data_IF_540016126980
#
_entry.id   IF_540016126980
#
_cell.length_a   1.000
_cell.length_b   1.000
_cell.length_c   1.000
_cell.angle_alpha   90.00
_cell.angle_beta   90.00
_cell.angle_gamma   90.00
#
_symmetry.space_group_name_H-M   'P 1'
#
loop_
_entity.id
_entity.type
_entity.pdbx_description
1 polymer ?
#
# COMPACT_ATOMS: atom_id res chain seq x y z
N UNK A 1 -37.35 -10.38 10.52
CA UNK A 1 -37.56 -9.30 10.09
C UNK A 1 -36.60 -8.72 12.09
N UNK A 2 -35.05 -8.77 11.30
CA UNK A 2 -34.42 -7.91 12.22
C UNK A 2 -33.99 -6.78 12.38
N UNK A 3 -33.64 -5.76 12.95
CA UNK A 3 -33.20 -4.12 12.69
C UNK A 3 -31.16 -3.94 12.73
N UNK A 4 -31.48 -3.70 11.55
CA UNK A 4 -30.36 -2.89 10.84
C UNK A 4 -29.46 -2.57 12.92
N UNK A 5 -28.01 -2.66 12.49
CA UNK A 5 -27.01 -1.82 14.03
C UNK A 5 -25.92 -1.54 13.12
N UNK A 6 -25.80 -0.01 13.56
CA UNK A 6 -25.51 0.90 12.57
C UNK A 6 -23.59 0.72 13.21
N UNK A 7 -22.96 0.90 12.27
CA UNK A 7 -21.30 1.12 12.39
C UNK A 7 -21.23 2.96 12.98
N UNK A 8 -20.78 2.78 13.83
CA UNK A 8 -20.20 3.89 14.26
C UNK A 8 -18.67 4.04 14.55
N UNK A 9 -18.33 4.86 13.80
CA UNK A 9 -16.75 5.24 13.25
C UNK A 9 -16.56 6.28 13.55
N UNK A 10 -15.70 6.96 14.58
CA UNK A 10 -15.74 8.13 15.42
C UNK A 10 -14.82 8.34 16.30
N UNK A 11 -13.74 7.24 16.85
CA UNK A 11 -13.09 7.33 17.63
C UNK A 11 -11.63 6.78 17.73
N UNK A 12 -10.62 6.76 16.39
CA UNK A 12 -9.70 6.13 15.61
C UNK A 12 -9.16 7.02 15.16
N UNK A 13 -7.90 8.19 15.96
CA UNK A 13 -7.12 8.10 15.30
C UNK A 13 -5.60 8.70 16.14
N UNK A 14 -5.92 9.54 17.02
CA UNK A 14 -4.96 10.28 18.15
C UNK A 14 -4.07 9.32 18.91
N UNK A 15 -4.33 7.74 19.20
CA UNK A 15 -3.71 7.48 20.64
C UNK A 15 -2.55 6.21 19.52
N UNK A 16 -3.08 5.89 18.55
CA UNK A 16 -2.16 5.21 18.53
C UNK A 16 -0.09 5.30 17.62
N UNK A 17 -0.84 6.77 17.78
CA UNK A 17 0.24 7.29 17.31
C UNK A 17 1.19 8.01 18.06
N UNK A 18 0.73 7.74 19.31
CA UNK A 18 1.51 8.28 20.78
C UNK A 18 2.12 7.27 21.54
N UNK A 19 2.15 5.82 21.04
CA UNK A 19 2.88 5.02 22.09
C UNK A 19 3.23 4.24 20.80
N UNK A 20 4.46 4.73 20.40
CA UNK A 20 5.81 3.42 20.31
C UNK A 20 6.82 3.93 18.88
N UNK A 21 7.89 5.04 20.00
CA UNK A 21 9.35 5.18 19.02
C UNK A 21 9.92 6.17 19.45
N UNK A 22 10.96 6.12 20.31
CA UNK A 22 11.73 6.99 21.10
C UNK A 22 12.82 6.58 19.52
N UNK A 23 12.82 7.22 18.85
CA UNK A 23 13.46 7.42 18.07
C UNK A 23 15.06 7.83 18.71
N UNK A 24 15.80 6.92 18.25
CA UNK A 24 17.23 7.46 18.74
C UNK A 24 17.94 6.49 17.51
N UNK A 25 18.82 7.53 16.84
CA UNK A 25 19.89 7.71 15.92
C UNK A 25 19.73 6.50 14.84
N UNK A 26 18.99 6.79 13.74
CA UNK A 26 19.78 6.65 12.44
C UNK A 26 20.70 6.95 11.92
N UNK A 27 21.44 5.32 12.18
CA UNK A 27 22.83 5.67 10.99
C UNK A 27 22.65 5.78 9.39
N UNK A 28 23.22 6.80 9.09
CA UNK A 28 23.33 7.55 8.04
C UNK A 28 23.52 6.16 6.85
N UNK A 29 22.56 6.01 6.08
CA UNK A 29 23.15 4.80 4.64
C UNK A 29 22.80 5.93 3.83
N UNK A 30 23.49 6.02 3.09
CA UNK A 30 23.20 7.21 1.65
C UNK A 30 22.06 6.85 0.56
N UNK A 31 22.61 7.63 -0.70
CA UNK A 31 21.76 7.06 -1.77
C UNK A 31 20.95 5.91 -2.35
N UNK A 32 21.37 4.75 -1.36
CA UNK A 32 21.48 2.91 -2.07
C UNK A 32 19.87 2.42 -2.28
N UNK A 33 19.21 3.34 -1.69
CA UNK A 33 17.51 2.76 -2.01
C UNK A 33 16.28 3.52 -2.14
N UNK A 34 16.74 4.33 -3.64
CA UNK A 34 16.04 5.16 -4.16
C UNK A 34 15.44 4.65 -5.28
N UNK A 35 14.44 3.99 -6.20
CA UNK A 35 13.75 4.52 -6.89
C UNK A 35 13.07 5.62 -7.88
N UNK A 36 12.98 5.18 -8.96
CA UNK A 36 12.28 6.24 -10.27
C UNK A 36 11.33 5.73 -11.01
N UNK A 37 10.38 5.91 -10.64
CA UNK A 37 9.09 5.35 -11.51
C UNK A 37 8.72 6.09 -12.66
N UNK A 38 8.36 5.63 -14.12
CA UNK A 38 8.14 6.52 -15.35
C UNK A 38 6.56 6.71 -14.44
N UNK A 39 5.84 7.71 -14.91
CA UNK A 39 4.65 8.32 -14.76
C UNK A 39 4.02 9.58 -15.87
N UNK A 40 2.81 9.21 -16.73
CA UNK A 40 2.18 10.21 -17.19
C UNK A 40 1.32 10.87 -16.29
N UNK A 41 1.42 12.38 -15.92
CA UNK A 41 0.24 13.17 -15.37
C UNK A 41 -0.83 14.24 -15.93
N UNK A 42 -1.48 13.93 -15.53
CA UNK A 42 -2.70 14.80 -16.65
C UNK A 42 -4.02 15.34 -15.59
N UNK A 43 -3.96 16.91 -15.89
CA UNK A 43 -5.36 17.53 -15.20
C UNK A 43 -5.78 18.44 -16.04
N UNK A 44 -6.41 19.69 -15.82
CA UNK A 44 -6.77 20.97 -16.81
C UNK A 44 -6.06 21.46 -17.34
N UNK A 45 -4.42 21.40 -16.56
CA UNK A 45 -3.29 22.33 -17.21
C UNK A 45 -2.11 21.51 -17.78
N UNK A 46 -2.25 20.37 -17.28
CA UNK A 46 -0.69 19.81 -17.55
C UNK A 46 -1.60 18.16 -18.23
N UNK A 47 -0.63 18.12 -19.41
CA UNK A 47 -0.42 16.51 -20.04
C UNK A 47 0.83 16.35 -20.02
N UNK A 48 1.91 15.23 -19.35
CA UNK A 48 2.91 15.74 -19.81
C UNK A 48 3.86 14.13 -18.40
N UNK A 49 4.59 13.47 -19.18
CA UNK A 49 5.63 12.82 -18.58
C UNK A 49 6.23 13.90 -17.36
N UNK A 50 5.90 12.47 -16.17
CA UNK A 50 7.03 13.07 -14.75
C UNK A 50 7.88 11.67 -14.47
N UNK A 51 8.42 12.14 -13.47
CA UNK A 51 8.92 11.07 -12.90
C UNK A 51 8.81 11.31 -11.21
N UNK A 52 8.14 9.70 -10.32
CA UNK A 52 7.85 9.54 -9.24
C UNK A 52 8.96 9.18 -8.63
N UNK A 53 9.50 10.00 -8.05
CA UNK A 53 10.56 9.20 -6.54
C UNK A 53 9.81 8.46 -5.74
N UNK A 54 10.78 7.06 -5.34
CA UNK A 54 10.65 6.70 -4.19
C UNK A 54 11.85 6.02 -3.70
N UNK A 55 11.56 6.88 -2.37
CA UNK A 55 12.91 6.66 -1.40
C UNK A 55 12.80 5.24 -0.75
N UNK A 56 12.32 4.19 -1.01
CA UNK A 56 11.69 3.49 -0.37
C UNK A 56 11.73 3.27 1.50
N UNK A 57 11.26 4.49 1.59
CA UNK A 57 11.94 4.87 3.20
C UNK A 57 10.61 4.16 3.98
N UNK A 58 10.37 4.54 5.65
CA UNK A 58 9.70 4.04 6.30
C UNK A 58 8.05 4.72 5.90
N UNK A 59 6.93 4.20 5.75
CA UNK A 59 5.20 3.99 5.31
C UNK A 59 5.32 5.91 5.89
N UNK A 60 5.89 5.85 7.38
CA UNK A 60 5.62 7.40 7.79
C UNK A 60 6.30 8.65 7.28
N UNK A 61 7.41 8.46 6.30
CA UNK A 61 7.73 9.47 5.85
C UNK A 61 7.23 10.35 4.29
N UNK A 62 5.87 9.51 3.97
CA UNK A 62 5.51 9.80 2.98
C UNK A 62 6.79 9.74 1.38
N UNK A 63 7.22 8.44 1.13
CA UNK A 63 8.14 8.00 0.38
C UNK A 63 7.97 8.44 -0.93
N UNK A 64 6.85 8.64 -1.23
CA UNK A 64 6.83 9.25 -3.13
C UNK A 64 6.46 10.62 -2.96
N UNK A 65 7.63 10.81 -3.84
CA UNK A 65 7.37 12.06 -4.45
C UNK A 65 7.75 12.49 -5.91
N UNK A 66 6.62 13.57 -6.28
CA UNK A 66 7.03 14.40 -7.66
C UNK A 66 7.03 15.75 -7.42
N UNK A 67 7.81 16.29 -8.76
CA UNK A 67 7.86 18.11 -8.28
C UNK A 67 7.28 18.17 -10.34
N UNK A 68 6.32 19.02 -10.32
CA UNK A 68 5.73 19.24 -11.52
C UNK A 68 5.63 21.41 -11.34
N UNK A 69 6.03 22.27 -12.00
CA UNK A 69 5.91 23.36 -12.03
C UNK A 69 6.66 23.85 -10.90
N UNK A 70 7.94 23.42 -9.91
CA UNK A 70 8.25 23.50 -9.24
C UNK A 70 7.85 23.47 -7.96
N UNK A 71 6.48 22.87 -7.76
CA UNK A 71 5.64 22.02 -6.95
C UNK A 71 6.03 20.98 -6.62
N UNK A 72 6.29 20.26 -5.35
CA UNK A 72 6.68 19.26 -5.26
C UNK A 72 5.37 18.55 -4.48
N UNK A 73 4.66 17.16 -4.48
CA UNK A 73 4.04 16.63 -4.14
C UNK A 73 4.53 15.47 -2.80
N UNK A 74 3.85 14.93 -2.53
CA UNK A 74 4.66 13.92 -1.52
C UNK A 74 3.28 13.21 -0.86
N UNK A 75 3.61 11.41 -1.10
CA UNK A 75 2.60 10.41 -0.68
C UNK A 75 3.00 9.26 0.09
N UNK A 76 2.05 8.48 0.52
CA UNK A 76 2.42 7.14 0.78
C UNK A 76 2.39 6.19 -0.26
N UNK A 77 1.55 6.45 -1.51
CA UNK A 77 1.24 5.69 -2.37
C UNK A 77 0.97 6.80 -3.74
N UNK A 78 -0.09 5.97 -4.54
CA UNK A 78 -0.03 6.76 -5.75
C UNK A 78 -1.66 7.46 -5.59
N UNK A 79 -2.15 7.10 -4.89
CA UNK A 79 -3.84 7.52 -4.59
C UNK A 79 -3.56 9.20 -4.07
N UNK A 80 -2.73 9.29 -2.97
CA UNK A 80 -2.06 10.33 -1.57
C UNK A 80 -1.82 10.91 -1.60
N UNK A 81 -1.00 11.61 -3.01
CA UNK A 81 -0.34 12.70 -3.28
C UNK A 81 -0.79 13.90 -2.55
N UNK A 82 -0.39 15.06 -1.76
CA UNK A 82 0.07 16.01 -1.19
C UNK A 82 0.68 16.72 -0.95
N UNK A 83 0.40 18.39 -0.90
CA UNK A 83 1.49 19.68 -0.85
C UNK A 83 2.55 19.44 -0.02
N UNK A 84 3.37 19.13 -0.78
CA UNK A 84 4.79 18.97 0.50
C UNK A 84 5.12 20.14 1.43
N UNK A 85 4.77 21.29 1.34
CA UNK A 85 5.19 22.62 1.59
C UNK A 85 4.08 23.48 1.63
N UNK A 86 3.22 22.98 3.00
CA UNK A 86 1.63 23.66 2.90
C UNK A 86 2.13 25.48 2.81
N UNK A 87 2.83 25.77 2.69
CA UNK A 87 2.75 27.53 3.06
C UNK A 87 2.97 27.73 1.60
N UNK A 88 3.11 27.09 0.28
CA UNK A 88 3.40 27.17 -0.93
C UNK A 88 1.67 27.16 -1.65
N UNK A 89 0.53 26.86 -0.49
CA UNK A 89 -0.69 26.45 -1.08
C UNK A 89 -1.26 27.80 -1.97
N UNK A 90 -1.06 28.64 -1.76
CA UNK A 90 -1.06 29.80 -2.73
C UNK A 90 -0.81 29.75 -4.34
N UNK A 91 -0.06 29.26 -4.12
CA UNK A 91 0.90 29.46 -5.68
C UNK A 91 0.40 27.86 -6.23
N UNK A 92 0.64 26.84 -5.36
CA UNK A 92 0.41 25.45 -5.89
C UNK A 92 -1.48 25.43 -6.02
N UNK A 93 -2.57 26.43 -5.83
CA UNK A 93 -3.70 26.15 -5.95
C UNK A 93 -3.66 26.99 -7.27
N UNK A 94 -2.90 27.82 -7.96
CA UNK A 94 -3.03 28.40 -9.29
C UNK A 94 -3.32 27.47 -9.92
N UNK A 95 -2.46 26.60 -9.64
CA UNK A 95 -1.91 25.28 -10.76
C UNK A 95 -2.40 24.15 -10.74
N UNK A 96 -2.70 23.60 -9.53
CA UNK A 96 -3.24 22.58 -9.53
C UNK A 96 -5.06 22.55 -8.52
N UNK A 97 -5.58 21.59 -8.55
CA UNK A 97 -6.90 21.26 -7.42
C UNK A 97 -6.53 20.81 -6.68
N UNK A 98 -6.66 21.70 -5.20
CA UNK A 98 -6.14 21.05 -3.91
C UNK A 98 -7.67 21.03 -3.44
N UNK A 99 -7.15 19.66 -2.35
CA UNK A 99 -8.81 19.88 -1.06
C UNK A 99 -7.86 20.26 0.33
N UNK A 100 -7.75 21.31 0.78
CA UNK A 100 -7.64 21.67 1.99
C UNK A 100 -8.35 21.05 3.00
N UNK A 101 -8.25 20.38 4.38
CA UNK A 101 -8.32 19.13 5.26
C UNK A 101 -7.35 19.86 6.59
N UNK A 102 -8.08 19.57 7.56
CA UNK A 102 -7.04 19.39 8.90
C UNK A 102 -8.09 20.88 9.41
N UNK A 103 -7.16 21.59 10.46
CA UNK A 103 -7.53 22.61 11.65
C UNK A 103 -7.99 22.73 12.59
N UNK A 104 -9.09 23.48 13.37
CA UNK A 104 -9.64 23.40 14.63
C UNK A 104 -10.88 22.38 14.35
N UNK A 105 -10.77 21.87 15.18
CA UNK A 105 -12.42 21.11 15.77
C UNK A 105 -13.17 20.92 16.67
N UNK A 106 -14.17 21.66 16.80
CA UNK A 106 -14.72 22.45 18.38
C UNK A 106 -15.46 20.87 19.08
N UNK A 107 -15.79 20.54 18.26
CA UNK A 107 -16.71 19.16 19.06
C UNK A 107 -15.62 18.26 19.98
N UNK A 108 -14.16 18.30 19.71
CA UNK A 108 -13.17 17.66 19.94
C UNK A 108 -12.32 18.08 20.38
N UNK A 109 -12.32 19.82 20.41
CA UNK A 109 -11.20 20.58 20.81
C UNK A 109 -9.79 20.49 20.42
N UNK A 110 -9.55 19.50 19.47
CA UNK A 110 -8.34 19.43 18.36
C UNK A 110 -8.16 20.26 17.66
N UNK A 111 -6.72 20.53 17.68
CA UNK A 111 -6.55 21.47 16.49
C UNK A 111 -5.36 20.44 15.97
N UNK A 112 -5.63 20.49 14.79
CA UNK A 112 -4.37 19.28 13.64
C UNK A 112 -4.02 20.78 12.49
N UNK A 113 -2.95 20.38 12.00
CA UNK A 113 -2.45 21.11 10.90
C UNK A 113 -3.02 21.09 9.76
N UNK A 114 -3.32 22.10 8.91
CA UNK A 114 -3.84 21.99 7.20
C UNK A 114 -2.79 20.97 6.63
N UNK A 115 -3.62 20.51 5.63
CA UNK A 115 -3.09 19.91 4.72
C UNK A 115 -3.77 20.11 3.17
N UNK A 116 -3.37 19.65 1.71
CA UNK A 116 -3.48 20.01 0.67
C UNK A 116 -3.44 18.74 0.30
N UNK A 117 -4.79 17.90 0.08
CA UNK A 117 -4.04 16.58 -1.09
C UNK A 117 -4.58 17.47 -3.17
N UNK A 118 -3.83 16.85 -3.50
CA UNK A 118 -4.39 16.90 -4.62
C UNK A 118 -5.29 16.43 -5.23
N UNK A 119 -5.84 16.83 -6.10
CA UNK A 119 -7.35 16.10 -6.44
C UNK A 119 -7.59 16.72 -8.16
N UNK A 120 -8.22 15.57 -8.68
CA UNK A 120 -9.05 16.04 -10.48
C UNK A 120 -7.61 15.97 -11.53
N UNK A 121 -7.24 15.04 -10.75
CA UNK A 121 -6.26 14.46 -11.70
C UNK A 121 -5.83 12.77 -12.49
N UNK A 122 -5.08 12.54 -13.52
CA UNK A 122 -5.26 11.71 -14.18
C UNK A 122 -3.70 10.97 -13.85
N UNK A 123 -3.43 9.76 -13.18
CA UNK A 123 -2.01 9.13 -13.51
C UNK A 123 -2.07 7.77 -14.05
N UNK A 124 -1.10 7.82 -14.99
CA UNK A 124 -0.30 5.92 -15.33
C UNK A 124 0.72 5.88 -15.01
N UNK A 125 1.14 5.27 -13.97
CA UNK A 125 2.56 4.87 -13.60
C UNK A 125 2.75 3.38 -13.75
N UNK A 126 4.65 3.10 -13.97
CA UNK A 126 5.12 2.24 -13.86
C UNK A 126 6.37 1.84 -12.51
N UNK A 127 5.56 1.21 -12.04
CA UNK A 127 6.37 0.37 -10.91
C UNK A 127 6.83 -0.65 -11.08
N UNK A 128 8.49 -0.43 -11.13
CA UNK A 128 9.24 -1.86 -10.56
C UNK A 128 8.82 -2.49 -9.96
N UNK A 129 8.95 -3.60 -10.25
CA UNK A 129 8.88 -5.31 -9.11
C UNK A 129 9.65 -6.64 -9.10
N UNK A 130 10.07 -7.05 -7.95
CA UNK A 130 10.91 -8.49 -8.42
C UNK A 130 10.44 -9.77 -8.53
N UNK A 131 9.70 -10.13 -9.05
CA UNK A 131 9.13 -11.38 -9.88
C UNK A 131 10.10 -13.04 -9.55
N UNK A 132 9.90 -13.99 -8.78
CA UNK A 132 10.38 -15.47 -8.81
C UNK A 132 9.81 -16.19 -9.78
N UNK A 133 10.60 -16.48 -10.90
CA UNK A 133 10.11 -17.52 -11.95
C UNK A 133 10.15 -18.87 -11.65
N UNK A 134 9.66 -19.75 -11.72
CA UNK A 134 9.58 -21.24 -11.46
C UNK A 134 9.95 -21.89 -11.84
N UNK A 135 10.19 -21.97 -13.24
CA UNK A 135 11.01 -23.10 -14.15
C UNK A 135 12.11 -22.90 -14.54
N UNK A 136 12.95 -22.36 -13.67
CA UNK A 136 14.32 -22.48 -13.57
C UNK A 136 15.07 -21.31 -12.66
N UNK A 137 13.89 -21.18 -11.69
CA UNK A 137 14.22 -20.27 -9.81
C UNK A 137 14.98 -19.06 -9.87
N UNK A 138 14.84 -18.20 -10.86
CA UNK A 138 15.53 -17.28 -11.28
C UNK A 138 14.53 -15.57 -11.00
N UNK A 139 15.36 -14.91 -9.33
CA UNK A 139 14.45 -13.69 -9.79
C UNK A 139 14.50 -12.78 -10.70
N UNK A 140 13.26 -11.88 -11.78
CA UNK A 140 13.78 -11.52 -12.84
C UNK A 140 13.02 -9.79 -12.55
N UNK A 141 13.08 -8.91 -13.48
CA UNK A 141 11.91 -8.04 -13.22
C UNK A 141 10.63 -7.64 -13.79
N UNK A 142 9.73 -7.36 -13.20
CA UNK A 142 8.41 -7.47 -13.57
C UNK A 142 8.21 -5.41 -13.41
N UNK A 143 7.17 -5.14 -14.02
CA UNK A 143 6.66 -3.98 -13.75
C UNK A 143 5.31 -3.78 -13.57
N UNK A 144 4.65 -3.50 -12.52
CA UNK A 144 3.10 -3.06 -12.12
C UNK A 144 2.79 -1.79 -13.20
N UNK A 145 1.67 -1.87 -14.14
CA UNK A 145 1.02 -0.67 -14.61
C UNK A 145 0.31 -0.64 -13.89
N UNK A 146 -0.15 0.82 -13.35
CA UNK A 146 -1.35 0.90 -12.71
C UNK A 146 -2.01 2.24 -13.78
N UNK A 147 -3.14 2.51 -14.07
CA UNK A 147 -3.67 3.63 -14.56
C UNK A 147 -5.37 3.88 -13.95
N UNK A 148 -5.17 4.98 -13.49
CA UNK A 148 -6.46 6.05 -12.40
C UNK A 148 -6.72 7.05 -13.17
N UNK A 149 -7.98 7.76 -12.84
CA UNK A 149 -8.30 9.46 -12.47
C UNK A 149 -9.21 9.68 -11.56
N UNK A 150 -8.74 10.98 -11.18
CA UNK A 150 -9.97 11.58 -9.79
C UNK A 150 -10.97 12.06 -10.41
N UNK A 151 -12.32 11.34 -9.82
CA UNK A 151 -13.44 12.02 -10.07
C UNK A 151 -13.84 13.04 -9.11
N UNK A 152 -15.04 13.68 -9.31
CA UNK A 152 -15.80 14.51 -8.21
C UNK A 152 -16.43 13.46 -7.34
N UNK A 153 -16.65 13.81 -6.25
CA UNK A 153 -17.19 12.68 -5.28
C UNK A 153 -18.44 12.61 -5.56
N UNK A 154 -19.05 11.10 -5.70
CA UNK A 154 -20.40 11.09 -5.69
C UNK A 154 -21.21 11.02 -4.52
N UNK A 155 -21.64 12.48 -4.10
CA UNK A 155 -22.61 12.74 -3.31
C UNK A 155 -23.35 11.55 -2.67
N UNK A 156 -23.75 10.93 -3.82
CA UNK A 156 -25.20 9.66 -3.21
C UNK A 156 -24.37 8.50 -2.93
N UNK A 157 -22.92 8.09 -2.53
CA UNK A 157 -22.20 7.11 -2.15
C UNK A 157 -21.65 7.46 -0.50
N UNK A 158 -21.75 6.40 0.11
CA UNK A 158 -20.69 6.28 1.36
C UNK A 158 -19.50 6.81 1.13
N UNK A 159 -19.22 7.83 1.71
CA UNK A 159 -17.31 8.22 1.60
C UNK A 159 -16.49 8.51 3.45
N UNK A 160 -15.54 8.28 3.24
CA UNK A 160 -14.94 8.69 4.24
C UNK A 160 -14.70 10.31 4.58
N UNK A 161 -15.23 10.72 6.15
CA UNK A 161 -15.54 12.02 6.27
C UNK A 161 -14.54 12.84 6.55
N UNK A 162 -13.88 13.61 5.79
CA UNK A 162 -12.59 14.40 6.17
C UNK A 162 -13.35 15.97 6.55
N UNK A 163 -12.43 16.50 7.81
CA UNK A 163 -12.88 17.60 7.94
C UNK A 163 -12.03 18.99 7.44
N UNK A 164 -12.47 19.60 7.15
CA UNK A 164 -11.69 21.20 6.85
C UNK A 164 -12.20 21.99 8.13
N UNK A 165 -11.87 22.25 9.22
CA UNK A 165 -12.28 22.79 10.54
C UNK A 165 -13.25 21.96 11.03
N UNK A 166 -14.38 22.77 11.15
CA UNK A 166 -15.78 21.56 11.25
C UNK A 166 -16.63 21.32 9.87
N UNK A 167 -16.16 22.18 9.02
CA UNK A 167 -16.44 21.43 7.71
C UNK A 167 -16.45 20.09 6.86
N UNK A 168 -17.16 19.52 6.64
CA UNK A 168 -17.32 18.11 6.06
C UNK A 168 -16.93 18.48 4.31
N UNK A 169 -15.19 18.14 4.74
CA UNK A 169 -14.41 17.71 3.00
C UNK A 169 -15.02 16.45 2.09
N UNK A 170 -14.53 16.93 1.00
CA UNK A 170 -14.70 15.05 0.54
C UNK A 170 -13.40 15.11 -0.30
N UNK A 171 -12.96 14.18 -0.67
CA UNK A 171 -11.90 13.38 -1.38
C UNK A 171 -12.74 13.15 -3.29
N UNK A 172 -11.82 13.20 -3.96
CA UNK A 172 -12.40 12.64 -5.45
C UNK A 172 -12.42 11.33 -5.27
N UNK A 173 -13.04 10.62 -6.08
CA UNK A 173 -13.20 8.92 -6.44
C UNK A 173 -12.36 8.59 -7.26
N UNK A 174 -11.23 7.52 -6.86
CA UNK A 174 -10.52 6.75 -7.82
C UNK A 174 -11.01 6.21 -8.92
N UNK A 175 -10.74 6.10 -9.88
CA UNK A 175 -11.25 5.47 -10.96
C UNK A 175 -10.16 4.58 -11.83
N UNK A 176 -9.96 3.36 -11.72
CA UNK A 176 -9.07 2.74 -12.19
C UNK A 176 -9.13 2.31 -13.45
N UNK A 177 -8.52 2.49 -14.30
CA UNK A 177 -8.81 1.63 -16.06
C UNK A 177 -7.78 0.67 -16.11
N UNK A 178 -6.53 0.74 -15.55
CA UNK A 178 -5.56 -0.45 -15.72
C UNK A 178 -4.52 -0.65 -14.04
N UNK A 179 -4.74 -1.94 -13.92
CA UNK A 179 -3.96 -2.65 -13.13
C UNK A 179 -3.01 -3.92 -13.83
N UNK A 180 -1.95 -3.86 -14.52
CA UNK A 180 -1.70 -4.90 -15.06
C UNK A 180 -0.17 -5.27 -14.54
N UNK A 181 -0.26 -7.05 -14.01
CA UNK A 181 1.76 -7.14 -13.95
C UNK A 181 2.52 -7.44 -15.48
N UNK A 182 3.11 -7.04 -15.82
CA UNK A 182 4.23 -7.60 -17.00
C UNK A 182 5.43 -8.33 -16.77
N UNK A 183 5.83 -9.01 -16.93
CA UNK A 183 7.33 -9.93 -17.04
C UNK A 183 7.17 -10.98 -18.02
N UNK A 184 8.18 -10.81 -18.87
CA UNK A 184 8.89 -11.83 -19.41
C UNK A 184 7.75 -11.80 -21.07
N UNK A 185 7.68 -10.21 -21.34
CA UNK A 185 6.99 -10.03 -22.55
C UNK A 185 5.31 -10.52 -21.75
N UNK A 186 5.17 -11.20 -21.02
CA UNK A 186 3.63 -11.74 -20.87
C UNK A 186 2.74 -10.75 -19.72
N UNK A 187 1.28 -10.16 -19.95
CA UNK A 187 0.95 -9.68 -18.87
C UNK A 187 -0.46 -10.71 -18.24
N UNK A 188 -0.91 -9.53 -16.92
CA UNK A 188 -1.81 -10.22 -16.16
C UNK A 188 -2.56 -9.09 -15.82
N UNK A 189 -3.63 -8.83 -16.51
CA UNK A 189 -4.35 -7.93 -16.08
C UNK A 189 -5.48 -8.33 -14.89
N UNK A 190 -5.28 -7.55 -13.75
CA UNK A 190 -6.45 -7.53 -12.23
C UNK A 190 -7.43 -7.36 -12.92
N UNK A 191 -8.58 -8.38 -12.98
CA UNK A 191 -9.60 -7.99 -12.84
C UNK A 191 -10.58 -7.19 -11.81
N UNK A 192 -9.70 -7.12 -10.45
CA UNK A 192 -10.11 -5.75 -9.45
C UNK A 192 -9.26 -4.47 -9.77
N UNK A 193 -10.37 -3.27 -10.83
CA UNK A 193 -9.89 -2.21 -11.19
C UNK A 193 -10.17 -1.15 -9.69
N UNK A 194 -9.23 -1.28 -8.73
CA UNK A 194 -9.08 -0.52 -7.53
C UNK A 194 -7.60 -0.15 -7.44
N UNK A 195 -7.33 0.87 -6.67
CA UNK A 195 -6.13 1.52 -5.66
C UNK A 195 -5.98 0.41 -4.53
N UNK A 196 -6.75 -0.37 -4.19
CA UNK A 196 -6.69 -1.31 -2.93
C UNK A 196 -5.96 -2.83 -3.57
N UNK A 197 -4.32 -2.21 -3.01
CA UNK A 197 -3.59 -3.14 -4.35
C UNK A 197 -3.40 -4.89 -3.59
N UNK A 198 -3.92 -4.84 -2.75
CA UNK A 198 -4.41 -6.14 -1.57
C UNK A 198 -5.07 -7.16 -2.65
N UNK A 199 -6.15 -6.61 -3.09
CA UNK A 199 -7.11 -7.41 -3.67
C UNK A 199 -6.43 -7.34 -5.37
N UNK A 200 -5.62 -6.21 -6.01
CA UNK A 200 -5.74 -6.34 -7.26
C UNK A 200 -4.47 -7.40 -7.50
N UNK A 201 -3.67 -7.49 -6.80
CA UNK A 201 -2.17 -8.35 -6.30
C UNK A 201 -2.67 -9.64 -6.00
N UNK A 202 -3.71 -10.19 -5.04
CA UNK A 202 -4.17 -11.52 -5.00
C UNK A 202 -4.88 -11.63 -6.55
N UNK A 203 -5.52 -11.04 -6.93
CA UNK A 203 -5.89 -11.48 -8.55
C UNK A 203 -5.08 -12.08 -9.38
N UNK A 204 -3.80 -10.96 -9.27
CA UNK A 204 -2.84 -10.94 -10.47
C UNK A 204 -2.12 -12.21 -9.51
N UNK A 205 -1.99 -12.90 -8.65
CA UNK A 205 -1.08 -13.84 -8.11
C UNK A 205 -1.88 -15.04 -8.72
N UNK A 206 -3.10 -15.14 -8.52
CA UNK A 206 -3.70 -16.20 -8.63
C UNK A 206 -3.72 -16.59 -10.14
N UNK A 207 -3.29 -15.67 -11.07
CA UNK A 207 -3.48 -15.89 -12.70
C UNK A 207 -2.02 -16.27 -13.29
N UNK A 208 -1.06 -15.64 -12.23
CA UNK A 208 0.24 -16.34 -12.85
C UNK A 208 0.80 -17.74 -11.70
N UNK A 209 0.31 -18.20 -11.19
CA UNK A 209 0.53 -19.24 -9.87
C UNK A 209 1.57 -20.39 -10.44
N UNK A 210 1.19 -20.65 -11.18
CA UNK A 210 1.99 -21.90 -11.88
C UNK A 210 3.62 -21.17 -12.32
N UNK A 211 3.65 -20.15 -12.92
CA UNK A 211 4.68 -19.84 -13.50
C UNK A 211 5.70 -19.14 -12.58
N UNK A 212 5.50 -18.21 -11.87
CA UNK A 212 5.46 -16.96 -11.41
C UNK A 212 5.13 -16.54 -9.77
N UNK A 213 5.85 -15.97 -8.77
CA UNK A 213 5.40 -15.40 -7.59
C UNK A 213 5.97 -13.86 -7.54
N UNK A 214 5.01 -12.77 -7.21
CA UNK A 214 6.17 -11.67 -6.91
C UNK A 214 7.16 -11.50 -5.72
N UNK A 215 8.12 -11.04 -5.40
CA UNK A 215 9.00 -11.07 -4.44
C UNK A 215 8.90 -9.17 -4.24
N UNK A 216 8.22 -9.30 -2.53
CA UNK A 216 7.76 -8.06 -2.13
C UNK A 216 7.36 -8.27 -0.63
N UNK A 217 6.74 -7.38 0.12
CA UNK A 217 6.31 -7.34 1.20
C UNK A 217 5.04 -7.75 1.26
N UNK A 218 3.92 -7.51 0.25
CA UNK A 218 3.06 -8.36 0.20
C UNK A 218 3.00 -9.75 0.17
N UNK A 219 3.92 -10.18 -0.44
CA UNK A 219 3.94 -11.93 -0.49
C UNK A 219 5.05 -12.42 0.51
N UNK A 220 5.56 -11.57 1.40
CA UNK A 220 6.35 -11.95 2.47
C UNK A 220 6.08 -12.68 3.80
N UNK A 221 6.44 -13.86 4.17
CA UNK A 221 6.27 -14.64 5.73
C UNK A 221 6.68 -13.45 6.93
N UNK A 222 7.05 -12.11 6.62
CA UNK A 222 7.17 -11.30 7.87
C UNK A 222 6.38 -9.89 7.80
N UNK A 223 5.51 -9.97 6.86
CA UNK A 223 5.13 -8.87 6.75
C UNK A 223 3.24 -9.02 6.94
N UNK A 224 2.78 -8.08 7.95
CA UNK A 224 1.23 -8.24 7.77
C UNK A 224 0.57 -7.34 7.87
N UNK A 225 -0.71 -7.26 6.99
CA UNK A 225 -1.58 -5.81 7.04
C UNK A 225 -1.78 -5.56 8.79
N UNK A 226 -2.39 -4.42 9.37
CA UNK A 226 -2.54 -4.19 10.46
C UNK A 226 -3.59 -4.71 10.85
N UNK A 227 -4.27 -5.23 11.77
CA UNK A 227 -5.60 -6.43 12.53
C UNK A 227 -6.81 -5.28 12.36
N UNK A 228 -6.55 -3.88 12.46
CA UNK A 228 -7.51 -2.79 12.24
C UNK A 228 -7.84 -2.48 10.95
N UNK A 229 -7.12 -2.63 9.81
CA UNK A 229 -7.72 -2.58 8.81
C UNK A 229 -6.69 -2.08 7.70
N UNK A 230 -6.48 -1.64 6.56
CA UNK A 230 -5.65 -1.04 5.62
C UNK A 230 -6.09 0.04 4.51
N UNK A 231 -5.69 1.03 3.95
CA UNK A 231 -6.26 1.91 3.29
C UNK A 231 -5.53 1.20 1.91
N UNK A 232 -6.07 1.98 0.57
CA UNK A 232 -5.72 1.96 -1.08
C UNK A 232 -3.99 1.46 -1.15
N UNK A 233 -3.34 1.96 -0.77
CA UNK A 233 -1.74 1.37 -1.04
C UNK A 233 -1.58 1.04 0.55
N UNK A 234 -1.11 0.09 0.73
CA UNK A 234 -1.00 -0.47 2.01
C UNK A 234 -0.09 -0.29 2.65
N UNK A 235 -0.21 -0.03 4.25
CA UNK A 235 1.01 -0.24 4.67
C UNK A 235 1.32 -1.68 5.21
N UNK A 236 2.95 -2.15 4.97
CA UNK A 236 2.93 -3.59 5.51
C UNK A 236 3.61 -3.35 6.46
N UNK A 237 3.19 -3.70 7.53
CA UNK A 237 3.86 -3.83 9.17
C UNK A 237 5.12 -4.88 9.12
N UNK A 238 6.18 -4.64 8.93
CA UNK A 238 7.61 -5.58 8.63
C UNK A 238 7.74 -5.70 9.85
N UNK A 239 7.70 -7.23 10.14
CA UNK A 239 8.16 -7.78 11.62
C UNK A 239 9.65 -8.70 11.59
N UNK A 240 10.07 -8.18 10.26
CA UNK A 240 11.61 -8.83 10.58
C UNK A 240 12.37 -8.95 11.35
N UNK A 241 12.63 -7.90 12.54
CA UNK A 241 13.41 -8.00 13.96
C UNK A 241 12.82 -9.34 14.60
N UNK A 242 11.39 -9.40 14.41
CA UNK A 242 10.83 -10.50 14.97
C UNK A 242 9.90 -11.63 14.93
N UNK A 243 11.02 -12.21 13.21
CA UNK A 243 10.63 -13.09 12.67
C UNK A 243 9.66 -14.54 13.57
N UNK A 244 10.76 -15.13 14.50
CA UNK A 244 10.37 -15.87 15.33
C UNK A 244 8.79 -15.67 16.17
N UNK A 245 8.30 -14.40 16.63
CA UNK A 245 6.99 -14.06 17.38
C UNK A 245 6.24 -14.13 15.59
N UNK A 246 6.39 -13.41 15.03
CA UNK A 246 5.45 -13.43 13.67
C UNK A 246 4.78 -14.80 12.68
N UNK A 247 6.50 -15.89 13.01
CA UNK A 247 6.48 -17.16 12.53
C UNK A 247 4.81 -18.26 13.48
N UNK A 248 4.51 -17.81 14.47
CA UNK A 248 3.47 -17.98 15.58
C UNK A 248 2.25 -17.59 15.27
N UNK A 249 1.91 -16.03 14.69
CA UNK A 249 0.85 -16.10 13.86
C UNK A 249 0.16 -16.84 12.93
N UNK A 250 -1.23 -16.77 13.27
CA UNK A 250 -2.26 -17.47 12.21
C UNK A 250 -3.51 -16.45 11.71
N UNK A 251 -3.63 -16.52 13.51
CA UNK A 251 -5.24 -15.21 13.59
C UNK A 251 -4.92 -14.32 14.19
N UNK A 252 -6.31 -13.44 14.43
CA UNK A 252 -6.05 -12.34 14.75
C UNK A 252 -5.27 -12.07 16.39
N UNK A 253 -6.21 -13.00 16.95
CA UNK A 253 -5.52 -14.03 18.53
C UNK A 253 -4.61 -13.94 18.57
N UNK A 254 -3.77 -14.66 17.79
CA UNK A 254 -2.26 -15.05 17.77
C UNK A 254 -1.57 -13.50 17.47
N UNK A 255 -2.48 -12.70 16.60
CA UNK A 255 -1.45 -11.27 16.62
C UNK A 255 -1.85 -10.46 18.11
N UNK A 256 -2.49 -10.20 18.37
CA UNK A 256 -2.05 -9.80 20.05
C UNK A 256 -1.31 -10.76 21.20
N UNK A 257 -1.35 -11.88 20.44
CA UNK A 257 -0.61 -12.84 21.60
C UNK A 257 0.33 -12.43 21.30
N UNK A 258 1.28 -12.28 19.97
CA UNK A 258 2.64 -12.80 20.21
C UNK A 258 3.73 -10.95 19.24
N UNK A 259 2.51 -10.16 18.53
CA UNK A 259 3.56 -9.46 17.81
C UNK A 259 2.38 -7.86 18.61
N UNK A 260 1.16 -7.90 19.25
CA UNK A 260 0.95 -6.55 19.99
C UNK A 260 2.48 -6.14 21.12
N UNK A 261 2.56 -4.67 20.99
CA UNK A 261 3.37 -3.65 21.32
C UNK A 261 4.79 -4.12 20.76
N UNK A 262 5.08 -4.81 19.55
CA UNK A 262 6.27 -5.06 19.39
C UNK A 262 6.56 -3.46 18.08
N UNK A 263 7.99 -3.57 18.30
CA UNK A 263 8.41 -2.76 16.96
C UNK A 263 7.99 -3.37 15.29
N UNK A 264 7.88 -2.36 14.89
CA UNK A 264 7.63 -2.96 13.41
C UNK A 264 8.49 -1.83 11.99
N UNK A 265 8.84 -1.88 11.07
CA UNK A 265 9.21 -1.38 9.79
C UNK A 265 7.98 -1.10 9.19
N UNK A 266 7.04 0.03 8.90
CA UNK A 266 6.04 0.57 7.71
C UNK A 266 6.70 0.52 6.67
N UNK A 267 6.27 -0.20 5.36
CA UNK A 267 6.46 -0.72 3.80
C UNK A 267 5.99 -0.32 3.35
N UNK A 268 5.85 0.07 2.12
CA UNK A 268 5.08 0.06 0.92
C UNK A 268 4.86 -1.92 0.72
N UNK A 269 3.69 -2.43 -0.18
CA UNK A 269 3.00 -3.18 -0.30
C UNK A 269 4.76 -4.25 -1.36
N UNK A 270 4.43 -2.88 -2.48
CA UNK A 270 5.40 -3.43 -3.32
C UNK A 270 7.20 -3.89 -2.81
N UNK A 271 7.35 -3.01 -1.52
CA UNK A 271 8.82 -3.15 -1.27
C UNK A 271 9.84 -4.36 -1.40
N UNK A 272 11.02 -4.54 -1.10
CA UNK A 272 11.81 -6.19 -1.45
C UNK A 272 12.61 -5.96 -0.43
N UNK A 273 12.92 -6.63 0.48
CA UNK A 273 14.05 -6.22 1.62
C UNK A 273 14.97 -7.76 1.02
N UNK A 274 16.21 -7.35 1.78
CA UNK A 274 17.39 -8.02 1.51
C UNK A 274 16.45 -9.60 2.94
N UNK A 275 16.03 -9.26 3.16
CA UNK A 275 15.70 -10.26 4.74
C UNK A 275 14.09 -11.05 4.00
N UNK A 276 13.39 -10.92 2.62
CA UNK A 276 12.37 -10.94 2.33
C UNK A 276 12.36 -13.12 2.46
N UNK A 277 11.37 -13.27 2.72
CA UNK A 277 10.96 -15.26 2.67
C UNK A 277 9.75 -15.08 2.36
N UNK A 278 9.82 -16.20 1.23
CA UNK A 278 8.34 -16.11 0.55
C UNK A 278 6.94 -17.14 2.18
N UNK A 279 5.53 -16.09 1.74
CA UNK A 279 5.13 -16.39 2.53
C UNK A 279 4.73 -17.92 2.32
N UNK A 280 4.66 -18.95 2.81
CA UNK A 280 4.70 -20.37 2.23
C UNK A 280 3.91 -21.28 3.74
N UNK A 281 3.72 -20.45 4.56
CA UNK A 281 3.12 -20.39 6.07
C UNK A 281 2.17 -20.06 6.84
N UNK A 282 1.93 -18.74 6.40
CA UNK A 282 0.76 -18.08 6.77
C UNK A 282 -0.85 -18.37 6.21
N UNK A 283 -1.50 -18.52 7.19
CA UNK A 283 -3.02 -18.80 6.86
C UNK A 283 -3.49 -17.75 7.90
N UNK A 284 -5.37 -17.72 7.58
CA UNK A 284 -6.08 -17.36 8.37
C UNK A 284 -5.81 -15.65 7.94
N UNK A 285 -5.84 -14.72 9.09
CA UNK A 285 -5.78 -13.39 9.21
C UNK A 285 -4.47 -13.02 8.09
N UNK A 286 -3.57 -13.39 8.59
CA UNK A 286 -2.27 -13.30 7.64
C UNK A 286 -2.98 -13.46 6.20
N UNK A 287 -3.56 -14.54 5.78
CA UNK A 287 -4.10 -14.38 4.33
C UNK A 287 -2.82 -15.64 3.98
N UNK A 288 -3.29 -16.04 2.85
CA UNK A 288 -2.97 -16.97 1.56
C UNK A 288 -2.67 -15.97 0.14
N UNK A 289 -1.44 -15.78 -0.13
CA UNK A 289 -1.35 -15.68 -1.37
C UNK A 289 -1.40 -17.17 -2.39
N UNK A 290 -1.69 -17.07 -3.25
CA UNK A 290 -1.51 -18.15 -4.14
C UNK A 290 -0.16 -17.86 -5.33
N UNK A 291 0.11 -19.45 -5.49
CA UNK A 291 1.27 -19.15 -6.12
C UNK A 291 2.63 -19.35 -5.32
N UNK A 292 2.53 -18.89 -3.95
CA UNK A 292 3.64 -18.98 -2.83
C UNK A 292 3.94 -20.15 -2.43
N UNK A 293 3.33 -20.69 -2.10
CA UNK A 293 3.77 -21.87 -1.08
C UNK A 293 3.71 -23.32 -1.80
N UNK A 294 3.67 -23.17 -2.72
CA UNK A 294 3.75 -24.91 -3.71
C UNK A 294 5.74 -25.62 -3.67
N UNK A 295 6.28 -25.14 -2.60
CA UNK A 295 7.51 -26.10 -2.85
C UNK A 295 7.84 -27.02 -1.74
N UNK A 296 6.86 -27.70 -1.02
CA UNK A 296 6.87 -28.70 -0.23
C UNK A 296 5.67 -29.61 -0.22
N UNK A 297 4.23 -30.01 -0.79
CA UNK A 297 3.60 -30.89 -0.60
C UNK A 297 3.39 -31.89 -1.81
N UNK A 298 4.51 -32.18 -2.24
CA UNK A 298 4.69 -32.81 -3.64
C UNK A 298 5.27 -34.44 -3.43
N UNK A 299 5.17 -34.95 -2.34
CA UNK A 299 5.94 -35.83 -2.36
C UNK A 299 5.44 -37.21 -0.78
N UNK A 300 5.22 -38.30 -1.50
CA UNK A 300 5.03 -39.34 -0.17
C UNK A 300 3.35 -38.73 0.09
N UNK A 301 2.77 -39.67 -0.47
CA UNK A 301 1.72 -40.54 -0.44
C UNK A 301 1.57 -42.02 -1.23
N UNK A 302 1.35 -43.20 -0.38
CA UNK A 302 1.44 -44.25 -0.38
C UNK A 302 1.41 -44.85 -2.04
N UNK A 303 2.18 -46.26 -1.95
CA UNK A 303 1.57 -47.15 -2.21
C UNK A 303 2.29 -48.38 -0.95
N UNK A 304 2.15 -49.06 0.01
CA UNK A 304 2.00 -50.42 0.49
C UNK A 304 1.65 -51.22 -0.14
N UNK A 305 2.69 -52.31 -0.89
CA UNK A 305 1.95 -53.32 -1.23
C UNK A 305 2.00 -54.50 -0.36
N UNK A 306 0.93 -54.66 -0.03
CA UNK A 306 0.31 -55.77 0.71
C UNK A 306 0.78 -57.51 0.07
N UNK A 307 1.41 -58.03 0.69
CA UNK A 307 1.61 -59.68 0.21
C UNK A 307 0.92 -60.11 1.12
N UNK A 308 -0.14 -61.22 0.15
CA UNK A 308 -0.61 -62.40 0.95
C UNK A 308 0.11 -62.95 -0.20
#
# INVERSE_FOLDING_TARGET
MMPAVGCGNDEWDLRYLQSGSRCRRSVLRGEEGMQRWKAHYKDILHDTDIEILNTEGDYSTDPLSFTLDGITFQGTGLGDFRLADPERQEEAGRKFALLKWGGHHSKYHVTSPYRYDLQRYALEAEIPVSVFRKRDGQTVGGRILLAFRYERPDMSKSHSIVLCDDERVYRDEAVVSEFSLYVDGKGYKSRKMTLWFEEALKDISAQMKDSYYMKCCFTCQYSDYSPYGSDDYGIMLCYCRHKDACLKVNGKDDFFAFLEGKDFDGRQETYLCSRYSPRDRAAGYRGFVEGVADQGRGGKGTAIQGRQ
#
